data_IF_484524347914
#
_entry.id   IF_484524347914
#
_cell.length_a   1.000
_cell.length_b   1.000
_cell.length_c   1.000
_cell.angle_alpha   90.00
_cell.angle_beta   90.00
_cell.angle_gamma   90.00
#
_symmetry.space_group_name_H-M   'P 1'
#
loop_
_entity.id
_entity.type
_entity.pdbx_description
1 polymer ?
#
# COMPACT_ATOMS: atom_id res chain seq x y z
N UNK A 1 -22.66 52.96 -44.09
CA UNK A 1 -22.46 52.88 -42.46
C UNK A 1 -23.36 51.48 -41.63
N UNK A 2 -24.62 50.93 -42.09
CA UNK A 2 -24.81 49.90 -41.19
C UNK A 2 -24.40 48.32 -41.73
N UNK A 3 -23.52 48.30 -42.88
CA UNK A 3 -23.01 47.07 -43.08
C UNK A 3 -21.47 47.09 -42.50
N UNK A 4 -20.57 47.99 -41.87
CA UNK A 4 -19.64 47.90 -41.05
C UNK A 4 -20.15 47.55 -39.36
N UNK A 5 -21.32 48.12 -38.85
CA UNK A 5 -21.49 47.61 -37.72
C UNK A 5 -22.16 45.96 -38.02
N UNK A 6 -23.04 45.17 -38.82
CA UNK A 6 -23.33 44.19 -38.52
C UNK A 6 -21.73 43.12 -38.44
N UNK A 7 -21.45 43.66 -39.68
CA UNK A 7 -19.89 42.69 -39.69
C UNK A 7 -19.09 43.04 -38.04
N UNK A 8 -18.84 44.14 -37.50
CA UNK A 8 -18.13 43.85 -36.14
C UNK A 8 -19.00 43.30 -35.01
N UNK A 9 -20.38 43.24 -35.08
CA UNK A 9 -21.45 42.44 -34.19
C UNK A 9 -21.31 40.82 -34.34
N UNK A 10 -20.92 40.58 -35.61
CA UNK A 10 -20.52 39.21 -36.01
C UNK A 10 -19.20 38.21 -35.45
N UNK A 11 -18.11 39.65 -35.78
CA UNK A 11 -16.70 39.40 -34.90
C UNK A 11 -17.08 39.39 -33.41
N UNK A 12 -17.56 39.87 -33.23
CA UNK A 12 -18.02 40.16 -31.35
C UNK A 12 -18.43 38.92 -31.26
N UNK A 13 -19.34 38.16 -31.52
CA UNK A 13 -20.17 36.93 -30.89
C UNK A 13 -19.39 36.23 -31.42
N UNK A 14 -18.84 35.76 -32.23
CA UNK A 14 -17.83 35.29 -32.36
C UNK A 14 -16.57 35.09 -31.45
N UNK A 15 -16.04 35.75 -31.05
CA UNK A 15 -15.19 36.24 -29.92
C UNK A 15 -15.76 35.40 -28.67
N UNK A 16 -16.87 36.06 -28.31
CA UNK A 16 -17.65 36.10 -27.20
C UNK A 16 -17.91 34.00 -27.27
N UNK A 17 -18.26 33.73 -28.41
CA UNK A 17 -18.32 32.35 -28.31
C UNK A 17 -17.12 31.28 -28.58
N UNK A 18 -16.01 31.99 -28.86
CA UNK A 18 -14.85 30.99 -28.86
C UNK A 18 -14.36 31.11 -26.98
N UNK A 19 -14.42 32.34 -26.74
CA UNK A 19 -14.10 32.46 -25.18
C UNK A 19 -15.13 31.61 -24.29
N UNK A 20 -16.26 31.58 -24.41
CA UNK A 20 -17.39 30.43 -23.81
C UNK A 20 -16.90 28.99 -23.97
N UNK A 21 -16.47 28.39 -25.16
CA UNK A 21 -15.76 27.19 -25.21
C UNK A 21 -14.82 26.80 -24.87
N UNK A 22 -13.70 28.02 -24.51
CA UNK A 22 -12.10 28.09 -24.08
C UNK A 22 -12.87 27.89 -22.23
N UNK A 23 -13.60 28.30 -21.45
CA UNK A 23 -13.76 28.51 -20.11
C UNK A 23 -14.52 27.00 -19.94
N UNK A 24 -15.25 26.61 -20.96
CA UNK A 24 -15.77 24.81 -20.83
C UNK A 24 -14.52 24.01 -20.76
N UNK A 25 -13.33 24.08 -20.92
CA UNK A 25 -12.21 22.86 -21.04
C UNK A 25 -11.24 23.92 -19.57
N UNK A 26 -11.57 24.26 -18.88
CA UNK A 26 -10.80 24.11 -17.34
C UNK A 26 -12.10 23.51 -16.74
N UNK A 27 -11.47 21.67 -17.14
CA UNK A 27 -12.02 20.68 -16.29
C UNK A 27 -11.63 20.69 -15.03
N UNK A 28 -12.50 21.38 -14.35
CA UNK A 28 -12.52 21.14 -12.79
C UNK A 28 -11.62 19.50 -12.46
N UNK A 29 -10.94 19.53 -12.36
CA UNK A 29 -10.08 18.40 -12.10
C UNK A 29 -10.26 18.29 -10.29
N UNK A 30 -11.84 17.85 -9.44
CA UNK A 30 -11.92 18.30 -8.35
C UNK A 30 -10.89 17.33 -7.85
N UNK A 31 -9.71 18.15 -7.04
CA UNK A 31 -8.63 17.44 -6.58
C UNK A 31 -9.18 16.29 -5.36
N UNK A 32 -9.09 14.99 -5.59
CA UNK A 32 -9.92 14.35 -4.62
C UNK A 32 -9.15 14.44 -3.20
N UNK A 33 -9.78 15.07 -2.50
CA UNK A 33 -9.50 14.98 -1.47
C UNK A 33 -9.21 13.97 -0.74
N UNK A 34 -7.62 14.21 0.19
CA UNK A 34 -8.34 12.75 1.47
C UNK A 34 -8.70 12.50 2.48
N UNK A 35 -9.46 11.82 2.96
CA UNK A 35 -10.16 10.99 3.65
C UNK A 35 -8.99 11.13 4.72
N UNK A 36 -8.88 12.12 5.92
CA UNK A 36 -8.66 12.19 7.31
C UNK A 36 -9.24 11.90 8.49
N UNK A 37 -8.46 10.59 8.82
CA UNK A 37 -8.79 9.75 10.35
C UNK A 37 -8.00 10.24 11.03
N UNK A 38 -7.10 10.32 11.29
CA UNK A 38 -5.88 11.03 12.02
C UNK A 38 -4.91 11.92 11.45
N UNK A 39 -4.26 13.09 12.04
CA UNK A 39 -2.97 13.19 11.77
C UNK A 39 -2.19 12.84 11.23
N UNK A 40 -1.70 12.56 10.05
CA UNK A 40 -0.71 11.67 9.64
C UNK A 40 -1.00 10.22 9.10
N UNK A 41 -2.41 10.07 8.99
CA UNK A 41 -3.28 9.01 8.69
C UNK A 41 -4.63 8.91 7.77
N UNK A 42 -4.19 8.70 6.57
CA UNK A 42 -5.10 9.30 5.72
C UNK A 42 -5.34 8.51 4.36
N UNK A 43 -6.21 8.40 3.59
CA UNK A 43 -6.70 7.01 2.18
C UNK A 43 -7.49 8.26 1.45
N UNK A 44 -6.53 7.83 -0.10
CA UNK A 44 -7.72 8.54 -0.61
C UNK A 44 -7.29 7.79 -2.32
N UNK A 45 -8.02 8.19 -3.11
CA UNK A 45 -7.70 7.63 -4.21
C UNK A 45 -6.42 7.76 -4.94
N UNK A 46 -6.35 6.83 -5.76
CA UNK A 46 -4.37 7.24 -6.48
C UNK A 46 -4.37 8.45 -7.36
N UNK A 47 -3.61 9.47 -6.86
CA UNK A 47 -3.27 10.77 -7.24
C UNK A 47 -2.94 10.47 -8.75
N UNK A 48 -2.38 10.98 -9.81
CA UNK A 48 -1.78 10.99 -10.80
C UNK A 48 -0.61 10.79 -11.05
N UNK A 49 0.38 11.18 -9.95
CA UNK A 49 1.78 11.06 -9.28
C UNK A 49 2.09 9.58 -9.23
N UNK A 50 0.98 9.18 -8.19
CA UNK A 50 1.20 8.04 -7.73
C UNK A 50 0.89 6.71 -9.37
N UNK A 51 -0.44 6.77 -10.26
CA UNK A 51 -0.80 6.21 -11.02
C UNK A 51 0.54 5.91 -11.66
N UNK A 52 1.35 6.95 -11.98
CA UNK A 52 2.32 7.16 -12.73
C UNK A 52 3.60 6.39 -12.47
N UNK A 53 3.97 6.45 -11.10
CA UNK A 53 5.02 5.57 -10.19
C UNK A 53 4.78 4.18 -10.68
N UNK A 54 3.38 3.59 -10.34
CA UNK A 54 3.11 2.01 -10.33
C UNK A 54 2.89 1.57 -11.72
N UNK A 55 2.56 2.43 -12.98
CA UNK A 55 2.08 1.90 -14.01
C UNK A 55 3.18 1.19 -14.35
N UNK A 56 3.13 0.04 -15.02
CA UNK A 56 4.56 -0.79 -15.81
C UNK A 56 5.45 -1.32 -14.56
N UNK A 57 5.51 -1.21 -13.42
CA UNK A 57 5.95 -1.42 -12.35
C UNK A 57 4.88 -2.56 -11.52
N UNK A 58 4.43 -2.10 -10.29
CA UNK A 58 3.69 -3.27 -9.38
C UNK A 58 1.89 -3.15 -10.00
N UNK A 59 1.80 -2.01 -11.43
CA UNK A 59 0.36 -2.19 -11.55
C UNK A 59 0.54 -2.30 -13.23
N UNK A 60 -0.27 -3.39 -13.80
CA UNK A 60 -0.37 -3.45 -15.32
C UNK A 60 -1.70 -3.68 -15.51
N UNK A 61 -1.90 -3.55 -16.74
CA UNK A 61 -3.79 -3.23 -17.03
C UNK A 61 -4.15 -4.90 -16.84
N UNK A 62 -5.16 -5.11 -16.55
CA UNK A 62 -5.49 -6.48 -15.82
C UNK A 62 -6.96 -6.51 -15.63
N UNK A 63 -7.61 -7.76 -16.03
CA UNK A 63 -9.21 -8.34 -15.50
C UNK A 63 -9.16 -8.04 -14.10
N UNK A 64 -8.72 -7.86 -13.58
CA UNK A 64 -8.87 -8.14 -11.70
C UNK A 64 -9.31 -7.17 -11.18
N UNK A 65 -8.09 -6.21 -11.37
CA UNK A 65 -7.96 -4.81 -10.19
C UNK A 65 -7.94 -3.77 -11.48
N UNK A 66 -8.88 -2.50 -10.96
CA UNK A 66 -8.52 -1.39 -12.06
C UNK A 66 -7.74 -0.55 -10.80
N UNK A 67 -7.65 0.80 -10.74
CA UNK A 67 -7.15 2.10 -10.37
C UNK A 67 -8.31 2.52 -9.55
N UNK A 68 -9.24 2.12 -9.64
CA UNK A 68 -10.69 2.89 -8.94
C UNK A 68 -11.12 1.59 -8.28
N UNK A 69 -10.55 0.61 -7.93
CA UNK A 69 -10.30 -0.19 -6.86
C UNK A 69 -9.28 0.16 -5.83
N UNK A 70 -8.37 0.56 -6.26
CA UNK A 70 -6.79 1.21 -5.31
C UNK A 70 -7.19 2.29 -4.04
N UNK A 71 -6.04 2.44 -3.22
CA UNK A 71 -6.46 3.34 -2.78
C UNK A 71 -5.05 3.93 -2.36
N UNK A 72 -4.38 5.31 -2.20
CA UNK A 72 -2.82 5.32 -1.78
C UNK A 72 -3.36 5.70 -0.21
N UNK A 73 -2.62 5.04 0.58
CA UNK A 73 -2.73 5.08 2.03
C UNK A 73 -1.10 6.00 2.66
N UNK A 74 -1.47 7.46 3.55
CA UNK A 74 -0.33 7.38 4.46
C UNK A 74 -0.50 7.44 5.67
N UNK A 75 0.63 6.83 6.25
CA UNK A 75 0.76 6.17 7.78
C UNK A 75 1.60 6.62 8.39
N UNK A 76 2.05 7.01 9.52
CA UNK A 76 2.93 7.17 10.45
C UNK A 76 3.23 5.80 10.93
N UNK A 77 4.41 5.70 11.53
CA UNK A 77 5.25 4.39 12.23
C UNK A 77 6.11 4.89 12.87
N UNK A 78 6.79 4.16 14.36
CA UNK A 78 8.22 4.40 14.57
C UNK A 78 9.03 3.15 13.53
N UNK A 79 10.59 3.69 13.76
CA UNK A 79 11.28 2.95 13.13
C UNK A 79 11.87 2.26 13.96
N UNK A 80 12.96 1.22 13.29
CA UNK A 80 13.64 0.88 14.65
C UNK A 80 14.39 1.17 15.35
N UNK A 81 14.71 2.27 15.27
CA UNK A 81 15.39 3.45 16.12
C UNK A 81 14.58 4.08 16.85
N UNK A 82 13.44 4.05 17.16
CA UNK A 82 12.58 4.65 17.90
C UNK A 82 12.00 5.86 17.29
N UNK A 83 12.52 6.24 15.90
CA UNK A 83 12.19 7.73 15.40
C UNK A 83 11.20 7.62 14.37
N UNK A 84 10.26 8.52 14.76
CA UNK A 84 8.80 8.59 13.88
C UNK A 84 8.94 8.79 12.76
N UNK A 85 8.51 7.78 11.40
CA UNK A 85 8.66 7.84 9.90
C UNK A 85 7.24 8.18 9.21
N UNK A 86 7.32 8.63 7.79
CA UNK A 86 6.14 8.34 7.12
C UNK A 86 6.31 7.09 6.39
N UNK A 87 5.04 6.48 6.22
CA UNK A 87 4.87 5.10 5.38
C UNK A 87 4.12 5.32 4.32
N UNK A 88 3.79 4.75 3.12
CA UNK A 88 2.74 4.91 1.94
C UNK A 88 2.60 3.16 1.47
N UNK A 89 0.77 3.50 1.66
CA UNK A 89 0.81 2.00 1.19
C UNK A 89 0.03 2.33 -0.20
N UNK A 90 -0.63 1.25 -0.85
CA UNK A 90 -1.23 0.85 -1.65
C UNK A 90 -2.49 -0.49 -1.42
N UNK A 91 -3.99 0.13 -1.20
CA UNK A 91 -4.33 -0.95 -0.86
C UNK A 91 -5.90 -1.13 -1.35
N UNK A 92 -6.33 -2.08 -1.69
CA UNK A 92 -7.92 -2.09 -2.18
C UNK A 92 -8.50 -1.07 -1.17
N UNK A 93 -9.91 -0.39 -1.97
CA UNK A 93 -10.84 0.58 -1.87
C UNK A 93 -11.48 -0.41 0.13
N UNK A 94 -11.76 -1.78 -0.37
CA UNK A 94 -12.40 -2.26 0.66
C UNK A 94 -11.61 -2.18 2.31
N UNK A 95 -10.52 -2.25 2.12
CA UNK A 95 -9.61 -2.51 2.87
C UNK A 95 -9.08 -1.08 3.65
N UNK A 96 -9.01 0.12 3.12
CA UNK A 96 -8.42 1.00 3.15
C UNK A 96 -8.15 2.21 4.69
N UNK A 97 -9.73 2.01 4.75
CA UNK A 97 -10.21 2.87 5.99
C UNK A 97 -9.48 1.62 7.48
N UNK A 98 -9.81 0.45 6.90
CA UNK A 98 -9.08 -0.47 7.98
C UNK A 98 -7.84 -0.63 8.18
N UNK A 99 -7.33 -0.43 7.28
CA UNK A 99 -5.50 -0.57 7.51
C UNK A 99 -5.61 0.83 7.72
N UNK A 100 -5.86 2.08 7.59
CA UNK A 100 -5.58 3.74 8.31
C UNK A 100 -5.24 3.28 9.38
N UNK A 101 -6.36 2.57 10.24
CA UNK A 101 -6.66 2.53 11.81
C UNK A 101 -5.86 1.26 12.24
N UNK A 102 -5.70 0.52 11.47
CA UNK A 102 -5.17 -0.75 11.80
C UNK A 102 -3.67 0.27 12.50
N UNK A 103 -2.77 0.91 11.32
CA UNK A 103 -1.52 1.71 11.28
C UNK A 103 -1.51 2.45 12.12
N UNK A 104 -2.59 3.06 12.67
CA UNK A 104 -2.62 4.01 13.80
C UNK A 104 -2.98 3.00 14.79
N UNK A 105 -3.39 2.17 15.18
CA UNK A 105 -3.51 1.77 16.56
C UNK A 105 -1.88 1.17 16.72
N UNK A 106 -1.15 0.86 15.94
CA UNK A 106 0.30 0.09 15.49
C UNK A 106 1.23 1.28 16.11
N UNK A 107 0.75 2.41 15.96
CA UNK A 107 1.59 3.55 16.02
C UNK A 107 1.24 4.34 17.54
N UNK A 108 -0.34 4.00 18.38
CA UNK A 108 -0.17 4.34 19.55
C UNK A 108 0.50 3.28 20.41
N UNK A 109 0.59 2.13 20.00
CA UNK A 109 1.23 1.27 20.95
C UNK A 109 3.03 1.09 20.84
N UNK A 110 3.52 1.70 19.59
CA UNK A 110 4.98 2.50 19.61
C UNK A 110 5.24 1.21 18.76
N UNK A 111 4.89 -0.29 18.07
CA UNK A 111 4.91 -0.89 17.18
C UNK A 111 5.74 -0.34 16.37
N UNK A 112 7.57 -0.94 16.35
CA UNK A 112 8.18 -0.71 15.48
C UNK A 112 8.05 -1.44 13.85
N UNK A 113 7.97 -0.39 12.68
CA UNK A 113 8.33 -1.04 11.69
C UNK A 113 9.59 -0.35 11.35
N UNK A 114 10.43 -1.41 10.59
CA UNK A 114 11.77 -0.58 9.80
C UNK A 114 11.42 0.11 8.73
N UNK A 115 10.67 -0.09 8.04
CA UNK A 115 10.30 1.26 6.95
C UNK A 115 8.77 0.67 6.25
N UNK A 116 8.11 1.22 5.61
CA UNK A 116 6.88 1.42 4.88
C UNK A 116 6.67 1.90 3.17
N UNK A 117 7.50 1.43 2.27
CA UNK A 117 7.21 2.26 0.72
C UNK A 117 6.77 1.04 -0.01
N UNK A 118 6.08 1.86 -1.01
CA UNK A 118 5.72 1.13 -2.54
C UNK A 118 6.90 0.47 -2.60
N UNK A 119 6.08 -0.54 -2.93
CA UNK A 119 7.20 -2.06 -3.76
C UNK A 119 7.63 -1.41 -5.17
N UNK A 120 6.99 -0.31 -5.35
CA UNK A 120 7.65 0.12 -7.00
C UNK A 120 9.50 0.92 -6.59
N UNK A 121 9.64 1.11 -5.07
CA UNK A 121 11.17 1.41 -4.88
C UNK A 121 12.00 0.29 -5.07
N UNK A 122 11.61 -0.98 -5.24
CA UNK A 122 12.16 -2.29 -5.24
C UNK A 122 11.63 -2.77 -6.71
N UNK A 123 11.08 -1.73 -7.72
CA UNK A 123 11.44 -2.52 -9.13
C UNK A 123 9.79 -3.77 -9.01
N UNK A 124 9.07 -3.54 -8.52
CA UNK A 124 8.06 -5.03 -7.82
C UNK A 124 8.73 -5.77 -7.12
N UNK A 125 10.23 -5.91 -7.19
CA UNK A 125 10.78 -7.29 -6.93
C UNK A 125 10.26 -7.60 -5.31
N UNK A 126 9.65 -8.66 -5.00
CA UNK A 126 9.04 -9.22 -4.03
C UNK A 126 10.83 -9.31 -2.80
N UNK A 127 11.08 -10.22 -3.75
CA UNK A 127 12.59 -10.45 -2.82
C UNK A 127 13.68 -9.38 -2.57
N UNK A 128 13.56 -8.43 -3.23
CA UNK A 128 14.32 -7.27 -2.98
C UNK A 128 13.73 -6.58 -1.69
N UNK A 129 12.17 -6.14 -1.10
CA UNK A 129 11.39 -5.73 -0.62
C UNK A 129 11.27 -6.10 0.57
N UNK A 130 11.75 -7.77 0.54
CA UNK A 130 11.99 -8.54 1.82
C UNK A 130 12.60 -8.49 2.41
N UNK A 131 14.15 -8.48 1.86
CA UNK A 131 15.61 -8.35 1.97
C UNK A 131 15.73 -6.72 2.57
N UNK A 132 14.71 -6.34 2.60
CA UNK A 132 14.94 -4.59 2.91
C UNK A 132 13.96 -4.71 4.37
N UNK A 133 13.27 -5.53 4.38
CA UNK A 133 12.38 -5.67 5.81
C UNK A 133 11.30 -4.71 5.46
N UNK A 134 11.04 -4.21 4.03
CA UNK A 134 10.38 -3.07 3.53
C UNK A 134 8.88 -3.69 4.27
N UNK A 135 8.12 -3.07 4.71
CA UNK A 135 6.21 -3.33 4.64
C UNK A 135 5.46 -2.89 3.70
N UNK A 136 4.94 -3.64 2.81
CA UNK A 136 4.14 -3.75 1.77
C UNK A 136 2.89 -4.05 2.07
N UNK A 137 2.36 -4.06 0.68
CA UNK A 137 0.89 -3.72 0.37
C UNK A 137 0.37 -4.56 -0.96
N UNK A 138 0.47 -3.69 -1.94
CA UNK A 138 -0.32 -3.61 -3.27
C UNK A 138 0.89 -4.03 -4.43
N UNK A 139 1.04 -5.80 -4.60
CA UNK A 139 2.00 -5.80 -6.00
C UNK A 139 1.26 -6.88 -7.11
N UNK A 140 0.87 -6.41 -8.45
CA UNK A 140 0.26 -7.30 -8.84
C UNK A 140 1.26 -8.14 -9.91
N UNK A 141 1.01 -9.53 -8.97
CA UNK A 141 1.61 -10.82 -9.32
C UNK A 141 1.01 -11.88 -9.40
N UNK A 142 1.25 -13.17 -9.19
CA UNK A 142 0.67 -14.68 -8.81
C UNK A 142 1.44 -14.45 -7.39
N UNK A 143 1.19 -15.85 -7.12
CA UNK A 143 1.87 -16.71 -6.26
C UNK A 143 2.95 -17.65 -6.34
N UNK A 144 4.21 -16.77 -5.86
CA UNK A 144 5.39 -17.83 -6.76
C UNK A 144 5.30 -18.98 -6.65
N UNK A 145 5.75 -19.57 -7.67
CA UNK A 145 5.52 -21.05 -8.50
C UNK A 145 4.13 -21.99 -8.46
N UNK A 146 3.45 -20.77 -8.87
CA UNK A 146 1.90 -20.81 -9.46
C UNK A 146 1.45 -20.04 -10.11
N UNK A 147 0.53 -20.43 -10.69
CA UNK A 147 -0.25 -19.08 -11.41
C UNK A 147 -1.68 -19.13 -10.98
N UNK A 148 -1.48 -18.90 -9.50
CA UNK A 148 -2.70 -18.25 -8.51
C UNK A 148 -2.33 -16.74 -8.42
N UNK A 149 -3.57 -15.78 -8.53
CA UNK A 149 -3.12 -14.49 -8.23
C UNK A 149 -3.30 -14.47 -6.65
N UNK A 150 -1.80 -13.45 -6.66
CA UNK A 150 -2.07 -13.42 -5.24
C UNK A 150 -2.67 -12.45 -4.41
N UNK A 151 -3.05 -12.36 -3.37
CA UNK A 151 -3.99 -11.49 -2.31
C UNK A 151 -3.61 -9.56 -2.54
N UNK A 152 -2.08 -9.77 -2.41
CA UNK A 152 -1.27 -8.39 -2.74
C UNK A 152 -1.46 -7.82 -4.27
N UNK A 153 -1.87 -8.67 -5.45
CA UNK A 153 -2.23 -8.30 -6.27
C UNK A 153 -3.75 -7.38 -6.78
N UNK A 154 -4.19 -7.74 -5.46
CA UNK A 154 -5.83 -7.84 -5.60
C UNK A 154 -5.83 -6.76 -4.42
N UNK A 155 -4.43 -6.09 -4.04
CA UNK A 155 -4.23 -4.83 -2.92
C UNK A 155 -5.51 -5.31 -0.98
N UNK A 156 -5.34 -6.81 -0.93
CA UNK A 156 -6.03 -7.35 -0.19
C UNK A 156 -5.24 -7.78 0.85
N UNK A 157 -3.71 -7.87 0.58
CA UNK A 157 -2.79 -8.59 1.86
C UNK A 157 -1.71 -7.53 2.57
N UNK A 158 -1.54 -7.40 3.57
CA UNK A 158 -0.16 -6.47 4.15
C UNK A 158 0.96 -7.00 4.55
N UNK A 159 2.17 -7.21 4.02
CA UNK A 159 3.66 -7.80 4.51
C UNK A 159 3.75 -6.89 5.97
N UNK A 160 4.38 -7.04 6.90
CA UNK A 160 4.65 -6.47 7.79
C UNK A 160 6.01 -7.23 8.33
N UNK A 161 7.09 -6.06 8.16
CA UNK A 161 8.77 -6.79 8.63
C UNK A 161 9.13 -7.63 8.13
N UNK A 162 9.15 -8.40 7.10
CA UNK A 162 9.55 -9.65 6.17
C UNK A 162 10.90 -10.15 6.88
N UNK A 163 11.73 -9.52 6.77
CA UNK A 163 12.87 -10.11 7.29
C UNK A 163 13.17 -10.30 8.76
N UNK A 164 12.13 -9.94 9.48
CA UNK A 164 12.05 -10.22 10.87
C UNK A 164 11.13 -11.35 11.36
N UNK A 165 9.89 -11.28 9.82
CA UNK A 165 8.77 -12.35 9.72
C UNK A 165 8.65 -13.29 8.54
N UNK A 166 10.19 -13.73 8.53
CA UNK A 166 9.94 -14.69 6.91
C UNK A 166 8.75 -15.62 7.01
N UNK A 167 8.40 -16.06 5.73
CA UNK A 167 8.01 -16.33 5.04
C UNK A 167 8.83 -18.31 5.60
N UNK A 168 8.03 -18.91 5.79
CA UNK A 168 8.47 -20.38 6.17
C UNK A 168 7.69 -21.31 5.13
N UNK A 169 8.03 -22.10 3.80
CA UNK A 169 7.61 -23.22 2.60
C UNK A 169 7.31 -24.73 3.86
N UNK A 170 6.54 -25.31 3.11
CA UNK A 170 6.43 -26.94 3.41
C UNK A 170 7.94 -27.54 3.35
N UNK A 171 8.75 -27.10 3.08
CA UNK A 171 10.13 -27.73 2.83
C UNK A 171 10.95 -27.05 4.27
N UNK A 172 10.44 -26.36 4.75
CA UNK A 172 11.25 -25.60 5.81
C UNK A 172 12.15 -24.53 5.09
N UNK A 173 11.77 -23.74 3.60
CA UNK A 173 12.80 -23.00 2.88
C UNK A 173 12.34 -21.37 3.37
N UNK A 174 13.30 -20.85 3.93
CA UNK A 174 12.95 -19.61 4.45
C UNK A 174 12.76 -18.55 3.33
N UNK A 175 12.12 -17.86 3.33
CA UNK A 175 12.06 -15.79 2.42
C UNK A 175 11.80 -14.86 3.17
N UNK A 176 12.43 -13.70 3.34
CA UNK A 176 14.29 -13.91 2.58
C UNK A 176 14.93 -14.57 3.16
N UNK A 177 16.13 -15.28 2.74
CA UNK A 177 17.58 -15.62 3.15
C UNK A 177 17.83 -15.05 4.83
N UNK A 178 17.93 -13.67 4.29
CA UNK A 178 18.42 -12.97 5.04
C UNK A 178 18.03 -12.84 6.61
N UNK A 179 16.50 -13.32 6.58
CA UNK A 179 15.98 -13.59 7.98
C UNK A 179 15.92 -14.83 8.83
N UNK A 180 17.21 -15.77 8.21
CA UNK A 180 17.57 -16.74 9.08
C UNK A 180 17.35 -16.70 10.48
N UNK A 181 17.73 -15.38 11.50
CA UNK A 181 18.14 -15.21 12.47
C UNK A 181 16.74 -15.66 13.61
N UNK A 182 15.82 -14.71 12.60
CA UNK A 182 14.00 -15.09 13.06
C UNK A 182 13.41 -16.26 12.95
N UNK A 183 13.73 -17.53 12.07
CA UNK A 183 13.55 -19.01 12.44
C UNK A 183 12.80 -19.31 13.62
N UNK A 184 13.33 -19.15 14.03
CA UNK A 184 13.13 -19.88 15.87
C UNK A 184 12.04 -19.29 16.16
N UNK A 185 11.33 -18.21 16.02
CA UNK A 185 10.19 -17.84 16.62
C UNK A 185 9.66 -18.03 18.00
N UNK A 186 10.78 -17.62 18.92
CA UNK A 186 10.78 -16.94 20.12
C UNK A 186 11.90 -16.66 20.47
N UNK A 187 11.10 -15.48 20.70
CA UNK A 187 11.68 -13.88 21.36
C UNK A 187 12.85 -13.99 22.52
N UNK A 188 12.98 -14.96 22.98
CA UNK A 188 14.03 -15.38 24.49
C UNK A 188 15.07 -16.31 23.88
N UNK A 189 15.03 -16.99 22.53
CA UNK A 189 16.09 -17.96 21.83
C UNK A 189 16.61 -17.31 20.69
N UNK A 190 15.58 -16.77 19.84
CA UNK A 190 15.94 -15.92 19.06
C UNK A 190 17.38 -14.76 18.81
N UNK A 191 18.60 -15.38 17.91
CA UNK A 191 19.44 -14.63 18.05
C UNK A 191 19.76 -12.85 17.46
N UNK A 192 18.45 -13.38 16.79
CA UNK A 192 18.45 -11.56 15.84
C UNK A 192 17.87 -10.67 16.94
N UNK A 193 18.69 -9.69 16.64
CA UNK A 193 18.44 -8.27 17.46
C UNK A 193 17.40 -7.61 17.73
N UNK A 194 16.23 -7.55 17.01
CA UNK A 194 15.17 -7.25 16.90
C UNK A 194 13.69 -8.75 17.35
N UNK A 195 14.19 -9.78 17.83
CA UNK A 195 13.20 -10.60 18.18
C UNK A 195 12.41 -10.62 18.75
N UNK A 196 12.19 -9.31 19.59
CA UNK A 196 11.47 -8.77 20.42
C UNK A 196 10.28 -8.16 19.23
N UNK A 197 10.55 -7.62 18.29
CA UNK A 197 9.58 -7.47 17.45
C UNK A 197 9.00 -8.22 16.26
N UNK A 198 9.43 -9.56 16.50
CA UNK A 198 8.77 -10.71 15.48
C UNK A 198 7.27 -10.94 16.17
N UNK A 199 6.66 -10.73 15.01
CA UNK A 199 4.76 -11.49 15.26
C UNK A 199 4.53 -12.79 15.22
N UNK A 200 4.11 -12.96 16.59
CA UNK A 200 3.55 -14.45 17.38
C UNK A 200 2.12 -14.20 17.42
N UNK A 201 1.75 -15.74 17.73
CA UNK A 201 0.40 -15.64 18.02
C UNK A 201 -0.56 -14.74 19.21
N UNK A 202 -1.20 -14.55 19.27
CA UNK A 202 -1.90 -13.55 20.45
C UNK A 202 -0.70 -12.18 20.63
N UNK A 203 0.26 -11.77 20.16
CA UNK A 203 0.73 -10.74 20.16
C UNK A 203 0.13 -9.55 19.36
N UNK A 204 0.24 -8.15 20.43
CA UNK A 204 -0.67 -7.15 20.30
C UNK A 204 -1.30 -7.27 18.58
N UNK A 205 -0.06 -7.02 17.58
CA UNK A 205 -0.20 -6.88 16.26
C UNK A 205 -0.92 -7.55 15.50
N UNK A 206 -1.24 -9.07 15.87
CA UNK A 206 -1.85 -10.28 15.47
C UNK A 206 -3.53 -10.21 15.93
N UNK A 207 -3.71 -9.58 17.38
CA UNK A 207 -5.25 -8.85 17.99
C UNK A 207 -5.79 -7.83 17.31
N UNK A 208 -4.72 -7.06 16.98
CA UNK A 208 -5.48 -5.99 15.78
C UNK A 208 -5.68 -5.76 14.16
N UNK A 209 -5.06 -7.11 13.87
CA UNK A 209 -5.30 -7.03 12.63
C UNK A 209 -6.80 -7.77 12.31
N UNK A 210 -6.60 -9.29 13.46
CA UNK A 210 -7.94 -9.85 13.64
C UNK A 210 -9.20 -8.89 13.67
N UNK A 211 -9.25 -8.19 15.02
CA UNK A 211 -9.95 -6.82 15.20
C UNK A 211 -10.61 -6.40 13.96
N UNK A 212 -9.53 -6.35 12.69
CA UNK A 212 -10.48 -5.64 11.88
C UNK A 212 -10.57 -6.67 10.59
N UNK A 213 -10.66 -7.82 10.80
CA UNK A 213 -11.21 -8.95 10.21
C UNK A 213 -10.03 -9.22 9.22
N UNK A 214 -8.64 -8.97 9.34
CA UNK A 214 -7.50 -9.81 8.73
C UNK A 214 -7.14 -11.42 9.29
N UNK A 215 -6.91 -12.28 8.93
CA UNK A 215 -6.58 -13.53 8.90
C UNK A 215 -4.89 -13.30 9.07
N UNK A 216 -4.34 -14.19 9.57
CA UNK A 216 -2.89 -13.92 9.50
C UNK A 216 -2.21 -14.83 9.16
N UNK A 217 -0.54 -15.51 8.25
CA UNK A 217 -0.70 -16.57 7.27
C UNK A 217 0.53 -17.47 8.84
N UNK A 218 0.61 -16.57 9.76
CA UNK A 218 1.30 -17.37 10.56
C UNK A 218 0.29 -18.84 11.18
N UNK A 219 -0.95 -18.26 10.90
CA UNK A 219 -1.79 -19.67 11.47
C UNK A 219 -2.34 -20.70 10.09
N UNK A 220 -1.36 -20.90 9.32
CA UNK A 220 -1.36 -21.11 8.35
C UNK A 220 -0.59 -22.91 8.79
N UNK A 221 -1.44 -23.98 8.01
CA UNK A 221 -0.89 -25.16 8.41
C UNK A 221 0.10 -26.20 7.87
N UNK A 222 0.27 -25.94 6.49
CA UNK A 222 1.70 -26.36 5.33
C UNK A 222 2.61 -25.43 5.30
N UNK A 223 2.31 -24.13 5.55
CA UNK A 223 3.40 -23.03 5.30
C UNK A 223 3.18 -22.42 6.38
N UNK A 224 4.39 -21.17 6.62
CA UNK A 224 3.51 -19.83 7.71
C UNK A 224 4.42 -18.59 7.38
N UNK A 225 3.68 -18.09 6.70
CA UNK A 225 3.57 -16.64 6.30
C UNK A 225 3.73 -15.44 7.38
N UNK A 226 4.46 -15.12 8.47
CA UNK A 226 4.32 -14.55 9.93
C UNK A 226 4.07 -13.18 9.41
N UNK A 227 4.94 -12.91 8.00
CA UNK A 227 4.75 -11.22 7.99
C UNK A 227 3.08 -11.01 7.11
N UNK A 228 2.69 -12.38 7.14
CA UNK A 228 1.29 -11.48 5.91
C UNK A 228 0.29 -11.66 6.68
N UNK A 229 -0.54 -10.46 6.58
CA UNK A 229 -2.06 -10.42 6.66
C UNK A 229 -3.37 -10.11 5.71
N UNK A 230 -4.23 -10.65 5.37
CA UNK A 230 -5.12 -10.97 4.38
C UNK A 230 -6.60 -11.00 4.89
N UNK A 231 -7.30 -10.71 3.82
CA UNK A 231 -8.69 -10.89 3.75
C UNK A 231 -9.23 -11.14 2.72
#
# INVERSE_FOLDING_TARGET
MERIKHRNLEKLLRIICIMAVLSSFFSNTAKTQAKVYKKGFTYQKLPAKIKKKITGVSYRKNPHISYQDLRYVKVRHYDFKGKVQNGELIVNKKIALKTVKIFYELYKIKYPIEQIKLVDKYGADDGKSMRANNTSAFNYRTVAGTNRLSKHALGLAIDINPRINPYINSKGILTPANGKLYKCRNKQKCKGKYASYMILPNSKITKIFKKYGFTWGGDWTYSKDYQHFQM
#
